data_IF_116950220777
#
_entry.id   IF_116950220777
#
_cell.length_a   1.000
_cell.length_b   1.000
_cell.length_c   1.000
_cell.angle_alpha   90.00
_cell.angle_beta   90.00
_cell.angle_gamma   90.00
#
_symmetry.space_group_name_H-M   'P 1'
#
loop_
_entity.id
_entity.type
_entity.pdbx_description
1 polymer ?
#
# COMPACT_ATOMS: atom_id res chain seq x y z
N UNK A 1 24.23 16.67 -0.35
CA UNK A 1 23.83 15.21 -0.77
C UNK A 1 23.68 14.32 0.24
N UNK A 2 22.08 13.76 -0.27
CA UNK A 2 21.44 13.35 1.34
C UNK A 2 21.69 11.76 0.78
N UNK A 3 22.31 11.55 2.12
CA UNK A 3 22.65 9.92 2.62
C UNK A 3 21.77 9.08 2.42
N UNK A 4 21.94 8.12 2.41
CA UNK A 4 21.10 6.73 2.29
C UNK A 4 20.52 6.27 3.15
N UNK A 5 20.90 6.66 4.63
CA UNK A 5 20.28 6.36 5.67
C UNK A 5 19.44 7.49 6.15
N UNK A 6 19.24 8.98 5.55
CA UNK A 6 17.99 9.24 5.89
C UNK A 6 17.26 9.57 5.19
N UNK A 7 17.41 8.52 4.30
CA UNK A 7 16.05 8.29 3.20
C UNK A 7 14.99 7.66 3.44
N UNK A 8 13.74 8.05 3.80
CA UNK A 8 12.70 7.73 4.70
C UNK A 8 11.76 6.70 3.76
N UNK A 9 11.28 5.29 3.67
CA UNK A 9 10.18 4.86 3.04
C UNK A 9 8.97 5.81 3.58
N UNK A 10 7.73 5.74 2.31
CA UNK A 10 6.69 6.21 2.51
C UNK A 10 7.07 7.84 2.18
N UNK A 11 8.13 8.83 2.47
CA UNK A 11 8.11 9.84 2.46
C UNK A 11 8.38 10.59 0.93
N UNK A 12 7.87 11.44 0.41
CA UNK A 12 8.16 12.33 -0.75
C UNK A 12 9.68 13.03 -0.79
N UNK A 13 10.30 12.84 -1.97
CA UNK A 13 11.48 13.66 -2.12
C UNK A 13 11.30 13.88 -3.60
N UNK A 14 12.29 15.15 -4.53
CA UNK A 14 12.75 15.25 -5.46
C UNK A 14 13.69 13.80 -5.70
N UNK A 15 13.71 13.08 -6.94
CA UNK A 15 14.20 12.35 -7.62
C UNK A 15 14.79 12.56 -9.29
N UNK A 16 16.10 12.65 -9.56
CA UNK A 16 16.88 13.12 -10.38
C UNK A 16 16.76 12.03 -11.53
N UNK A 17 15.93 11.62 -12.59
CA UNK A 17 15.32 10.73 -13.80
C UNK A 17 16.12 10.43 -14.73
N UNK A 18 17.59 11.65 -14.84
CA UNK A 18 17.76 11.38 -15.68
C UNK A 18 19.18 10.57 -15.78
N UNK A 19 19.67 9.88 -16.82
CA UNK A 19 19.21 9.95 -18.38
C UNK A 19 18.05 9.23 -18.57
N UNK A 20 16.96 9.55 -19.54
CA UNK A 20 15.88 8.83 -19.63
C UNK A 20 15.70 8.67 -21.14
N UNK A 21 14.84 7.15 -21.48
CA UNK A 21 14.86 6.60 -22.56
C UNK A 21 13.63 7.56 -23.29
N UNK A 22 13.41 7.36 -24.77
CA UNK A 22 12.33 8.06 -25.66
C UNK A 22 11.27 7.70 -24.94
N UNK A 23 10.36 8.68 -24.36
CA UNK A 23 9.05 8.65 -23.89
C UNK A 23 8.49 7.91 -22.45
N UNK A 24 10.22 8.42 -21.82
CA UNK A 24 10.09 8.04 -20.09
C UNK A 24 9.79 9.69 -19.79
N UNK A 25 9.63 9.65 -18.26
CA UNK A 25 9.38 10.80 -17.30
C UNK A 25 11.24 10.90 -17.15
N UNK A 26 11.19 12.33 -17.41
CA UNK A 26 12.75 12.78 -17.11
C UNK A 26 12.80 13.80 -16.69
N UNK A 27 14.21 14.71 -15.98
CA UNK A 27 14.21 15.66 -14.63
C UNK A 27 13.62 15.03 -13.75
N UNK A 28 13.83 16.88 -12.84
CA UNK A 28 13.64 16.09 -11.51
C UNK A 28 12.28 16.26 -10.89
N UNK A 29 11.84 15.42 -10.92
CA UNK A 29 10.57 15.15 -10.65
C UNK A 29 9.98 14.87 -8.78
N UNK A 30 9.01 15.71 -8.23
CA UNK A 30 8.49 14.67 -6.86
C UNK A 30 8.29 13.19 -6.58
N UNK A 31 8.82 12.42 -6.20
CA UNK A 31 8.68 11.36 -5.85
C UNK A 31 8.59 10.27 -4.63
N UNK A 32 7.55 9.18 -4.58
CA UNK A 32 7.39 8.90 -3.04
C UNK A 32 8.83 7.73 -3.24
N UNK A 33 9.15 7.56 -1.91
CA UNK A 33 10.30 6.27 -1.87
C UNK A 33 9.50 5.00 -1.74
N UNK A 34 9.30 3.96 -2.34
CA UNK A 34 8.69 2.68 -2.08
C UNK A 34 8.88 1.92 -1.26
N UNK A 35 10.58 1.32 -1.69
CA UNK A 35 11.41 0.31 -0.53
C UNK A 35 13.05 1.09 -0.97
N UNK A 36 13.68 0.15 0.08
CA UNK A 36 15.15 0.76 0.05
C UNK A 36 15.60 -0.68 -0.83
N UNK A 37 17.11 -0.30 -1.65
CA UNK A 37 17.49 -1.33 -2.14
C UNK A 37 18.35 -2.36 -0.95
N UNK A 38 18.24 -3.32 -1.04
CA UNK A 38 19.71 -4.46 -0.17
C UNK A 38 21.13 -3.97 -0.46
N UNK A 39 20.98 -3.33 -1.44
CA UNK A 39 22.88 -3.14 -1.44
C UNK A 39 23.02 -1.91 -1.09
N UNK A 40 22.11 -1.27 -0.30
CA UNK A 40 22.48 0.14 0.11
C UNK A 40 22.86 1.29 -0.43
N UNK A 41 22.38 1.22 -1.48
CA UNK A 41 22.47 1.74 -2.57
C UNK A 41 21.75 2.76 -3.32
N UNK A 42 20.36 1.72 -3.48
CA UNK A 42 19.36 2.11 -4.80
C UNK A 42 18.01 2.07 -3.63
N UNK A 43 17.12 2.65 -4.37
CA UNK A 43 15.66 2.82 -3.79
C UNK A 43 14.44 2.66 -4.98
N UNK A 44 13.87 2.28 -4.79
CA UNK A 44 12.87 1.89 -5.90
C UNK A 44 11.38 3.58 -5.32
N UNK A 45 10.87 4.08 -6.43
CA UNK A 45 10.38 5.38 -6.31
C UNK A 45 9.52 5.14 -7.04
N UNK A 46 8.34 5.43 -7.41
CA UNK A 46 7.25 6.01 -7.87
C UNK A 46 6.96 7.91 -7.98
N UNK A 47 6.48 8.38 -8.85
CA UNK A 47 6.78 9.93 -9.51
C UNK A 47 5.02 10.04 -9.55
N UNK A 48 5.58 11.40 -8.99
CA UNK A 48 4.43 12.27 -8.73
C UNK A 48 3.65 13.07 -9.96
N UNK A 49 2.80 13.59 -9.91
CA UNK A 49 2.46 14.83 -10.95
C UNK A 49 1.03 15.48 -10.37
N UNK A 50 0.69 16.97 -11.37
CA UNK A 50 -0.07 17.76 -10.80
C UNK A 50 -1.08 17.43 -12.42
N UNK A 51 -0.76 16.62 -13.07
CA UNK A 51 -1.89 16.59 -14.46
C UNK A 51 -2.38 15.27 -13.99
N UNK A 52 -3.80 15.47 -14.40
CA UNK A 52 -5.02 14.45 -13.74
C UNK A 52 -5.08 13.39 -14.65
N UNK A 53 -4.54 13.99 -16.58
CA UNK A 53 -5.04 12.66 -17.37
C UNK A 53 -4.31 11.62 -17.16
N UNK A 54 -4.98 10.54 -17.68
CA UNK A 54 -4.95 9.24 -17.10
C UNK A 54 -5.70 8.69 -15.84
N UNK A 55 -5.92 9.64 -15.28
CA UNK A 55 -6.68 9.25 -14.07
C UNK A 55 -7.85 7.78 -13.96
N UNK A 56 -7.43 6.54 -13.23
CA UNK A 56 -8.23 5.99 -13.28
C UNK A 56 -8.09 4.65 -13.96
N UNK A 57 -6.87 5.04 -15.25
CA UNK A 57 -6.09 4.19 -16.03
C UNK A 57 -4.51 4.08 -15.30
N UNK A 58 -3.53 4.87 -14.87
CA UNK A 58 -2.49 4.81 -14.94
C UNK A 58 -1.81 5.93 -13.65
N UNK A 59 -2.93 6.58 -12.92
CA UNK A 59 -2.76 7.43 -12.45
C UNK A 59 -3.44 7.12 -11.33
N UNK A 60 -3.48 7.46 -9.93
CA UNK A 60 -4.25 7.15 -8.49
C UNK A 60 -3.70 9.10 -7.98
N UNK A 61 -5.67 9.59 -7.78
CA UNK A 61 -5.49 11.11 -6.91
C UNK A 61 -5.38 10.67 -5.60
N UNK A 62 -4.28 11.25 -4.91
CA UNK A 62 -4.00 11.92 -3.64
C UNK A 62 -4.29 12.99 -2.84
N UNK A 63 -5.10 14.01 -4.01
CA UNK A 63 -5.96 14.88 -3.52
C UNK A 63 -4.49 15.85 -2.67
N UNK A 64 -4.83 16.91 -1.96
CA UNK A 64 -4.03 17.95 -1.75
C UNK A 64 -2.86 17.94 -0.87
N UNK A 65 -1.46 17.25 -0.92
CA UNK A 65 -0.52 16.77 0.30
C UNK A 65 0.03 17.99 0.90
N UNK A 66 -0.66 17.90 2.29
CA UNK A 66 -0.55 19.37 3.08
C UNK A 66 0.92 19.54 3.61
N UNK A 67 2.00 18.31 3.57
CA UNK A 67 3.51 18.58 3.61
C UNK A 67 4.32 18.77 2.79
N UNK A 68 3.82 19.62 1.42
CA UNK A 68 4.12 19.95 -0.33
C UNK A 68 4.13 21.46 0.17
N UNK A 69 5.08 22.30 -0.20
CA UNK A 69 5.59 23.88 -0.28
C UNK A 69 4.29 24.20 -1.05
N UNK A 70 3.61 25.55 -0.69
CA UNK A 70 2.70 26.32 -1.40
C UNK A 70 2.59 25.92 -2.69
N UNK A 71 4.07 26.52 -3.28
CA UNK A 71 4.01 26.35 -5.15
C UNK A 71 3.85 25.49 -5.24
N UNK A 72 3.56 24.36 -4.79
CA UNK A 72 4.02 22.74 -5.53
C UNK A 72 1.93 21.90 -5.20
N UNK A 73 1.13 23.27 -4.35
CA UNK A 73 -0.36 22.68 -3.68
C UNK A 73 -1.03 23.92 -4.37
N UNK A 74 -0.70 25.15 -5.33
CA UNK A 74 -1.20 26.26 -5.13
C UNK A 74 -0.87 26.63 -6.70
N UNK A 75 -1.85 26.87 -7.11
CA UNK A 75 -1.72 27.79 -8.75
C UNK A 75 -1.21 29.09 -8.76
N UNK A 76 -0.97 29.75 -9.54
CA UNK A 76 -0.77 31.15 -9.58
C UNK A 76 -2.03 32.44 -9.05
N UNK A 77 -3.12 31.43 -8.68
CA UNK A 77 -4.56 32.37 -8.37
C UNK A 77 -4.23 31.88 -7.05
N UNK A 78 -4.04 30.72 -6.73
CA UNK A 78 -4.39 30.69 -5.23
C UNK A 78 -4.94 29.37 -4.90
N UNK A 79 -5.65 28.50 -6.10
CA UNK A 79 -6.42 27.30 -6.46
C UNK A 79 -5.83 26.06 -6.11
N UNK A 80 -6.10 25.38 -5.28
CA UNK A 80 -5.37 24.25 -5.10
C UNK A 80 -5.06 23.13 -6.12
N UNK A 81 -3.60 22.65 -6.31
CA UNK A 81 -3.40 21.64 -6.94
C UNK A 81 -3.73 20.24 -6.07
N UNK A 82 -4.20 19.42 -6.59
CA UNK A 82 -4.36 17.86 -6.77
C UNK A 82 -2.38 17.64 -6.97
N UNK A 83 -2.34 16.42 -6.59
CA UNK A 83 -1.38 15.02 -6.76
C UNK A 83 -1.49 14.13 -7.18
N UNK A 84 -1.13 13.70 -8.12
CA UNK A 84 -0.85 12.21 -8.85
C UNK A 84 -0.34 11.53 -8.82
N UNK A 85 -0.76 10.40 -8.05
CA UNK A 85 0.88 9.35 -8.52
C UNK A 85 0.54 8.62 -9.84
N UNK A 86 1.70 8.28 -10.27
CA UNK A 86 2.03 7.29 -11.83
C UNK A 86 2.18 6.60 -11.66
N UNK A 87 1.52 5.36 -11.58
CA UNK A 87 1.59 4.17 -11.40
C UNK A 87 2.36 3.17 -12.01
N UNK A 88 2.30 3.54 -13.54
CA UNK A 88 2.61 2.75 -14.47
C UNK A 88 4.68 3.31 -14.70
N UNK A 89 4.70 4.92 -13.35
CA UNK A 89 6.52 5.11 -13.88
C UNK A 89 7.10 4.84 -12.14
N UNK A 90 7.16 3.35 -12.04
CA UNK A 90 7.97 2.96 -11.25
C UNK A 90 9.10 2.52 -11.77
N UNK A 91 10.17 3.15 -10.72
CA UNK A 91 11.53 2.72 -10.93
C UNK A 91 12.69 2.48 -10.12
N UNK A 92 13.33 1.80 -10.24
CA UNK A 92 14.72 2.02 -9.32
C UNK A 92 15.86 2.79 -9.80
N UNK A 93 16.33 3.97 -8.80
CA UNK A 93 17.28 5.18 -8.86
C UNK A 93 18.11 4.59 -7.57
N UNK A 94 19.55 5.35 -8.40
CA UNK A 94 20.35 5.49 -6.99
C UNK A 94 20.01 6.99 -5.93
N UNK A 95 20.20 6.27 -4.72
CA UNK A 95 19.96 7.01 -3.59
C UNK A 95 20.62 8.50 -3.90
N UNK A 96 21.59 8.40 -4.45
CA UNK A 96 22.62 9.46 -4.77
C UNK A 96 21.93 11.03 -5.69
N UNK A 97 20.64 10.47 -6.16
CA UNK A 97 20.05 10.95 -7.01
C UNK A 97 18.64 11.73 -6.34
N UNK A 98 18.48 11.24 -4.88
CA UNK A 98 17.13 12.03 -4.41
C UNK A 98 17.24 12.90 -3.38
N UNK A 99 17.16 14.25 -3.34
CA UNK A 99 16.51 15.59 -3.02
C UNK A 99 15.95 15.85 -2.25
N UNK A 100 16.39 16.51 -1.16
CA UNK A 100 15.09 16.69 -0.06
C UNK A 100 13.87 18.21 -1.23
N UNK A 101 12.97 18.16 -0.49
CA UNK A 101 12.12 19.15 -1.16
C UNK A 101 12.30 20.38 -0.52
N UNK A 102 12.93 21.65 -1.08
CA UNK A 102 13.17 22.93 -0.58
C UNK A 102 12.44 23.59 -0.64
N UNK A 103 11.88 24.75 1.03
CA UNK A 103 10.88 26.16 0.86
C UNK A 103 11.87 26.48 1.20
N UNK A 104 12.32 27.48 0.29
CA UNK A 104 12.89 28.57 0.58
C UNK A 104 14.27 28.41 1.49
N UNK A 105 14.25 29.73 2.71
CA UNK A 105 15.69 29.99 3.03
C UNK A 105 15.52 30.36 4.28
N UNK A 106 16.24 29.50 5.23
CA UNK A 106 16.07 30.08 6.64
C UNK A 106 16.35 31.52 7.03
N UNK A 107 16.52 32.26 7.77
CA UNK A 107 16.74 33.48 8.75
C UNK A 107 18.47 33.87 8.53
N UNK A 108 19.27 32.58 8.49
CA UNK A 108 20.98 32.20 8.24
C UNK A 108 21.54 32.19 6.96
N UNK A 109 20.18 31.78 5.87
CA UNK A 109 20.81 31.95 4.43
C UNK A 109 20.40 30.25 4.00
N UNK A 110 20.70 29.66 5.27
CA UNK A 110 20.74 27.90 4.53
C UNK A 110 19.65 27.80 4.02
N UNK A 111 19.37 26.47 3.09
CA UNK A 111 17.80 25.98 2.69
C UNK A 111 17.16 25.22 3.53
N UNK A 112 15.88 25.53 3.61
CA UNK A 112 14.67 24.81 4.92
C UNK A 112 14.31 23.77 3.89
N UNK A 113 14.53 22.74 4.18
CA UNK A 113 14.61 21.40 4.07
C UNK A 113 13.06 20.71 4.84
N UNK A 114 12.19 20.29 4.20
CA UNK A 114 10.63 20.05 4.71
C UNK A 114 10.88 18.27 4.26
N UNK A 115 10.47 17.56 5.76
CA UNK A 115 10.04 15.97 5.17
C UNK A 115 8.77 16.25 4.92
N UNK A 116 7.98 15.18 4.02
CA UNK A 116 6.79 15.07 3.28
C UNK A 116 6.42 13.64 3.59
N UNK A 117 5.93 13.07 4.65
CA UNK A 117 5.71 11.91 4.75
C UNK A 117 3.75 11.85 4.28
N UNK A 118 3.84 10.64 3.39
CA UNK A 118 2.51 10.13 3.28
C UNK A 118 1.84 9.18 4.20
N UNK A 119 0.85 9.61 4.43
CA UNK A 119 -0.32 9.17 5.26
C UNK A 119 -0.35 7.74 5.03
N UNK A 120 -0.19 6.63 6.59
CA UNK A 120 -0.56 5.08 6.07
C UNK A 120 -1.31 4.58 5.17
N UNK A 121 -2.32 5.42 5.34
CA UNK A 121 -3.69 4.94 4.25
C UNK A 121 -3.45 4.97 3.12
N UNK A 122 -3.00 6.18 2.58
CA UNK A 122 -2.89 7.02 0.71
C UNK A 122 -1.68 5.83 0.77
N UNK A 123 -0.76 5.58 1.49
CA UNK A 123 0.80 4.83 0.92
C UNK A 123 0.03 3.36 0.77
N UNK A 124 -0.37 3.01 1.56
CA UNK A 124 -1.25 1.11 2.01
C UNK A 124 -1.78 1.30 0.65
N UNK A 125 -2.76 2.23 0.13
CA UNK A 125 -3.23 2.61 -1.21
C UNK A 125 -2.58 2.22 -2.53
N UNK A 126 -1.65 2.80 -2.45
CA UNK A 126 -0.81 3.05 -3.44
C UNK A 126 0.33 1.44 -3.60
N UNK A 127 0.21 1.02 -2.52
CA UNK A 127 1.08 0.03 -2.82
C UNK A 127 0.27 -1.75 -3.65
N UNK A 128 -1.29 -1.47 -2.79
CA UNK A 128 -2.06 -2.21 -3.68
C UNK A 128 -2.32 -2.05 -5.40
N UNK A 129 -2.63 -0.63 -5.50
CA UNK A 129 -2.93 -0.55 -6.77
C UNK A 129 -1.51 -0.86 -8.12
N UNK A 130 -0.60 -0.18 -7.16
CA UNK A 130 0.89 -0.64 -7.83
C UNK A 130 0.76 -2.29 -8.02
N UNK A 131 0.70 -3.61 -7.17
CA UNK A 131 0.54 -4.79 -7.10
C UNK A 131 -0.70 -4.74 -8.44
N UNK A 132 -1.75 -4.60 -8.09
CA UNK A 132 -3.03 -4.99 -8.80
C UNK A 132 -2.58 -4.66 -10.32
N UNK A 133 -2.23 -3.38 -10.85
CA UNK A 133 -1.38 -2.81 -12.02
C UNK A 133 -0.25 -4.19 -13.02
N UNK A 134 0.70 -4.45 -11.26
CA UNK A 134 1.57 -5.17 -11.98
C UNK A 134 0.76 -6.66 -12.45
N UNK A 135 -0.03 -7.21 -11.93
CA UNK A 135 -0.84 -8.44 -12.13
C UNK A 135 -1.44 -8.77 -13.16
N UNK A 136 -2.45 -7.71 -13.49
CA UNK A 136 -3.25 -7.40 -14.35
C UNK A 136 -1.84 -7.37 -15.90
N UNK A 137 -0.97 -6.95 -15.84
CA UNK A 137 0.00 -7.11 -17.21
C UNK A 137 0.69 -8.46 -17.22
N UNK A 138 0.02 -9.12 -16.36
CA UNK A 138 0.95 -10.51 -16.67
C UNK A 138 -0.10 -11.33 -17.72
N UNK A 139 0.46 -11.89 -18.70
CA UNK A 139 -0.64 -12.25 -19.82
C UNK A 139 -0.85 -14.30 -19.43
N UNK A 140 -0.77 -14.24 -18.25
CA UNK A 140 -1.79 -15.84 -17.88
C UNK A 140 -2.54 -15.88 -17.06
N UNK A 141 -4.05 -15.67 -17.56
CA UNK A 141 -5.07 -15.62 -16.98
C UNK A 141 -5.47 -16.47 -15.80
N UNK A 142 -4.86 -17.49 -16.18
CA UNK A 142 -4.85 -18.71 -14.96
C UNK A 142 -4.22 -18.66 -13.37
N UNK A 143 -3.26 -17.91 -14.09
CA UNK A 143 -1.87 -17.19 -12.80
C UNK A 143 -2.77 -15.79 -12.25
N UNK A 144 -3.45 -15.26 -12.96
CA UNK A 144 -4.18 -14.03 -12.35
C UNK A 144 -5.21 -14.33 -11.32
N UNK A 145 -6.11 -15.28 -12.21
CA UNK A 145 -7.19 -16.38 -11.39
C UNK A 145 -6.56 -16.72 -10.29
N UNK A 146 -5.74 -17.57 -9.88
CA UNK A 146 -5.53 -18.27 -8.42
C UNK A 146 -4.64 -17.03 -7.62
N UNK A 147 -4.33 -16.21 -8.59
CA UNK A 147 -3.39 -15.05 -7.06
C UNK A 147 -4.74 -14.59 -6.36
N UNK A 148 -5.52 -14.13 -7.68
CA UNK A 148 -6.97 -13.54 -6.85
C UNK A 148 -7.76 -14.01 -5.66
N UNK A 149 -8.06 -15.48 -6.56
CA UNK A 149 -8.74 -16.64 -5.07
C UNK A 149 -7.76 -16.73 -4.49
N UNK A 150 -6.50 -16.99 -3.74
CA UNK A 150 -5.61 -17.03 -3.32
C UNK A 150 -5.77 -15.88 -2.17
N UNK A 151 -5.37 -14.69 -2.81
CA UNK A 151 -5.43 -13.95 -1.79
C UNK A 151 -6.72 -13.36 -1.44
N UNK A 152 -7.83 -13.80 -1.74
CA UNK A 152 -9.26 -13.77 -0.93
C UNK A 152 -9.49 -14.59 0.18
N UNK A 153 -8.98 -16.01 -0.59
CA UNK A 153 -8.64 -16.89 0.60
C UNK A 153 -7.96 -16.58 1.57
N UNK A 154 -6.93 -16.22 1.65
CA UNK A 154 -6.12 -15.69 3.06
C UNK A 154 -6.64 -14.53 3.60
N UNK A 155 -7.96 -13.79 3.25
CA UNK A 155 -8.40 -12.54 3.54
C UNK A 155 -9.68 -13.28 4.53
N UNK A 156 -10.15 -14.59 3.82
CA UNK A 156 -10.78 -15.27 4.67
C UNK A 156 -10.38 -15.95 5.82
N UNK A 157 -9.73 -16.59 5.55
CA UNK A 157 -9.02 -17.10 6.98
C UNK A 157 -8.33 -16.06 7.97
N UNK A 158 -7.76 -15.10 7.94
CA UNK A 158 -7.76 -13.97 8.46
C UNK A 158 -8.67 -13.40 9.54
N UNK A 159 -9.68 -13.04 8.87
CA UNK A 159 -10.60 -12.90 8.91
C UNK A 159 -11.71 -13.56 10.11
N UNK A 160 -11.58 -14.68 9.24
CA UNK A 160 -12.27 -15.90 10.73
C UNK A 160 -11.09 -15.87 11.93
N UNK A 161 -10.62 -15.69 11.57
CA UNK A 161 -9.42 -16.22 13.03
C UNK A 161 -9.47 -14.40 13.95
N UNK A 162 -9.78 -13.43 13.33
CA UNK A 162 -9.86 -11.73 14.11
C UNK A 162 -11.09 -11.66 14.74
N UNK A 163 -11.99 -12.66 13.98
CA UNK A 163 -13.64 -12.17 14.47
C UNK A 163 -14.03 -13.42 15.45
N UNK A 164 -12.74 -14.72 15.39
CA UNK A 164 -13.17 -15.46 16.20
C UNK A 164 -12.54 -15.14 18.00
N UNK A 165 -11.46 -14.85 17.21
CA UNK A 165 -10.49 -13.91 18.89
C UNK A 165 -11.47 -13.09 19.43
N UNK A 166 -12.63 -12.16 18.67
CA UNK A 166 -13.19 -10.98 19.31
C UNK A 166 -14.36 -11.76 19.71
N UNK A 167 -14.93 -12.77 19.37
CA UNK A 167 -16.22 -13.43 20.32
C UNK A 167 -15.31 -14.00 21.29
N UNK A 168 -14.23 -14.72 21.40
CA UNK A 168 -13.67 -15.11 22.76
C UNK A 168 -13.20 -14.39 23.77
N UNK A 169 -13.20 -12.52 22.96
CA UNK A 169 -12.77 -11.46 24.05
C UNK A 169 -14.00 -11.14 24.20
N UNK A 170 -15.02 -11.17 23.90
CA UNK A 170 -16.42 -10.16 24.07
C UNK A 170 -16.53 -9.28 23.51
N UNK A 171 -16.08 -9.04 22.30
CA UNK A 171 -15.70 -7.70 21.53
C UNK A 171 -16.92 -7.51 20.36
N UNK A 172 -17.70 -6.68 20.59
CA UNK A 172 -18.98 -5.98 19.88
C UNK A 172 -20.29 -6.94 19.78
N UNK A 173 -20.74 -7.30 18.67
CA UNK A 173 -22.05 -8.36 18.92
C UNK A 173 -21.68 -9.35 18.20
N UNK A 174 -22.06 -10.73 19.88
CA UNK A 174 -21.34 -12.04 18.88
C UNK A 174 -22.25 -12.76 18.09
N UNK A 175 -23.92 -12.52 18.05
CA UNK A 175 -24.23 -13.12 16.72
C UNK A 175 -24.06 -12.69 15.93
N UNK A 176 -23.65 -10.99 15.29
CA UNK A 176 -23.16 -10.80 13.88
C UNK A 176 -22.17 -11.52 13.14
N UNK A 177 -20.99 -11.14 14.77
CA UNK A 177 -19.42 -12.11 14.40
C UNK A 177 -19.55 -13.35 13.72
N UNK A 178 -20.94 -13.80 14.86
CA UNK A 178 -20.52 -15.71 14.52
C UNK A 178 -20.98 -15.69 12.83
N UNK A 179 -22.20 -15.16 12.57
CA UNK A 179 -22.56 -14.99 11.04
C UNK A 179 -21.80 -14.91 9.67
N UNK A 180 -20.69 -13.60 10.10
CA UNK A 180 -19.44 -13.55 9.69
C UNK A 180 -18.47 -14.44 9.38
N UNK A 181 -18.03 -15.12 10.32
CA UNK A 181 -17.52 -16.21 10.50
C UNK A 181 -18.03 -17.46 9.97
N UNK A 182 -18.90 -17.95 9.75
CA UNK A 182 -19.96 -18.55 8.39
C UNK A 182 -19.64 -18.40 7.47
N UNK A 183 -20.20 -16.98 7.27
CA UNK A 183 -19.74 -16.67 6.01
C UNK A 183 -18.55 -16.94 5.15
N UNK A 184 -17.50 -16.23 5.90
CA UNK A 184 -16.03 -16.23 5.25
C UNK A 184 -15.63 -17.57 5.00
N UNK A 185 -16.46 -18.94 6.51
CA UNK A 185 -16.26 -19.98 6.42
C UNK A 185 -16.33 -20.93 5.06
N UNK A 186 -17.93 -20.68 4.36
CA UNK A 186 -18.27 -21.04 3.29
C UNK A 186 -17.39 -20.61 2.25
N UNK A 187 -17.08 -19.09 1.92
CA UNK A 187 -16.36 -18.84 1.03
C UNK A 187 -14.65 -19.65 0.41
N UNK A 188 -14.29 -19.85 2.34
CA UNK A 188 -12.43 -20.31 2.04
C UNK A 188 -13.23 -21.81 1.71
N UNK A 189 -14.58 -22.87 1.72
CA UNK A 189 -14.61 -23.99 1.35
C UNK A 189 -14.95 -23.99 -0.21
N UNK A 190 -15.54 -22.86 -0.76
CA UNK A 190 -16.00 -23.01 -1.76
C UNK A 190 -15.02 -22.63 -2.57
N UNK A 191 -13.86 -21.90 -1.99
CA UNK A 191 -12.36 -21.79 -3.07
C UNK A 191 -11.52 -22.66 -2.95
N UNK A 192 -11.05 -23.62 -1.81
CA UNK A 192 -10.60 -25.01 -1.27
C UNK A 192 -11.20 -26.01 -0.74
N UNK A 193 -11.67 -26.94 -1.69
CA UNK A 193 -12.75 -27.79 -1.18
C UNK A 193 -12.48 -28.80 0.21
N UNK A 194 -11.23 -28.64 0.63
CA UNK A 194 -10.17 -29.71 1.30
C UNK A 194 -9.50 -28.38 2.90
N UNK A 195 -10.47 -27.02 3.17
CA UNK A 195 -10.01 -26.29 3.77
C UNK A 195 -10.30 -26.78 5.00
N UNK A 196 -8.96 -26.94 6.04
CA UNK A 196 -9.43 -26.79 7.79
C UNK A 196 -8.34 -26.04 8.04
N UNK A 197 -8.90 -25.04 9.02
CA UNK A 197 -8.73 -23.77 9.72
C UNK A 197 -7.29 -24.05 10.67
N UNK A 198 -7.11 -25.24 11.08
CA UNK A 198 -5.83 -25.98 12.00
C UNK A 198 -4.86 -25.67 10.88
N UNK A 199 -4.58 -25.99 9.70
CA UNK A 199 -3.63 -25.69 8.89
C UNK A 199 -2.78 -24.24 8.56
N UNK A 200 -3.69 -23.36 9.32
CA UNK A 200 -3.41 -21.96 9.23
C UNK A 200 -3.09 -21.07 10.68
N UNK A 201 -3.93 -21.96 11.50
CA UNK A 201 -2.85 -21.73 13.18
C UNK A 201 -2.19 -20.94 13.35
N UNK A 202 -1.22 -19.80 14.25
CA UNK A 202 0.15 -20.21 14.92
C UNK A 202 -0.68 -20.42 15.90
N UNK A 203 1.00 -20.97 16.33
CA UNK A 203 1.04 -21.28 18.21
C UNK A 203 0.45 -21.06 18.87
N UNK A 204 0.27 -18.71 18.71
CA UNK A 204 -0.71 -18.32 19.95
C UNK A 204 -1.98 -18.53 19.88
N UNK A 205 -2.66 -18.59 18.21
CA UNK A 205 -4.08 -19.13 18.28
C UNK A 205 -4.35 -20.05 18.98
N UNK A 206 -3.35 -21.16 18.70
CA UNK A 206 -4.18 -22.39 19.42
C UNK A 206 -3.70 -22.55 20.87
N UNK A 207 -3.03 -21.74 21.50
CA UNK A 207 -2.79 -21.71 22.80
C UNK A 207 -4.01 -20.66 23.25
N UNK A 208 -4.71 -19.57 22.60
CA UNK A 208 -5.99 -19.28 22.97
C UNK A 208 -7.28 -19.80 22.47
N UNK A 209 -7.20 -20.76 21.98
CA UNK A 209 -8.34 -22.01 21.98
C UNK A 209 -9.40 -21.32 20.69
N UNK A 210 -8.67 -20.57 19.75
CA UNK A 210 -9.24 -20.13 18.30
C UNK A 210 -9.93 -21.65 17.71
N UNK A 211 -9.12 -22.60 17.50
CA UNK A 211 -9.89 -23.75 16.82
C UNK A 211 -10.48 -24.16 17.94
N UNK A 212 -11.26 -24.61 18.74
CA UNK A 212 -12.10 -24.95 19.78
C UNK A 212 -13.25 -24.21 19.35
N UNK A 213 -13.38 -22.73 19.80
CA UNK A 213 -14.78 -21.91 19.54
C UNK A 213 -14.77 -21.69 18.27
N UNK A 214 -13.77 -21.72 16.97
CA UNK A 214 -14.23 -21.65 15.61
C UNK A 214 -15.00 -23.08 15.48
N UNK A 215 -14.96 -24.03 15.93
CA UNK A 215 -15.68 -25.25 15.56
C UNK A 215 -16.78 -25.02 16.94
N UNK A 216 -16.78 -24.48 17.55
CA UNK A 216 -18.35 -24.41 18.42
C UNK A 216 -19.04 -23.61 17.21
N UNK A 217 -18.58 -22.76 16.52
CA UNK A 217 -19.14 -21.72 15.66
C UNK A 217 -19.92 -22.46 13.99
N UNK A 218 -18.77 -22.85 13.92
CA UNK A 218 -19.82 -23.53 12.23
C UNK A 218 -19.84 -25.06 12.76
N UNK A 219 -19.63 -25.82 13.63
CA UNK A 219 -20.27 -27.21 13.71
C UNK A 219 -21.94 -26.52 14.56
N UNK A 220 -22.38 -25.45 15.13
CA UNK A 220 -23.20 -25.60 15.67
C UNK A 220 -24.69 -25.10 14.48
N UNK A 221 -23.71 -24.53 13.75
CA UNK A 221 -24.62 -23.75 12.09
C UNK A 221 -25.24 -25.01 11.31
N UNK A 222 -24.98 -25.93 11.36
CA UNK A 222 -25.22 -27.05 10.31
C UNK A 222 -26.31 -27.98 10.95
N UNK A 223 -27.78 -27.41 11.72
CA UNK A 223 -28.59 -28.00 11.87
C UNK A 223 -29.56 -27.30 11.30
#
# INVERSE_FOLDING_TARGET
MLRYSDIKVGNIYYADLNPIRKYEFGDNHLSIILSKGKDKRTVTIVSLTSKSSGLGQNKMNLGIVSGLPKRLVEDRSGNPINTYVVLDQVRTVSANRIQYIKDGKKTDGTDNYIECPVDAFSFSKIVCELADLRIADLNDEDAIGEYHKKTFFNYCVKKMIDLTYDIIKGRGIVADKKEEVIYFYNNALAMEKGFLIDNYLKPHDIKNKVLEKFNEIVLMSVK
#
